data_IF_818562825648
#
_entry.id   IF_818562825648
#
_cell.length_a   1.000
_cell.length_b   1.000
_cell.length_c   1.000
_cell.angle_alpha   90.00
_cell.angle_beta   90.00
_cell.angle_gamma   90.00
#
_symmetry.space_group_name_H-M   'P 1'
#
loop_
_entity.id
_entity.type
_entity.pdbx_description
1 polymer ?
#
# COMPACT_ATOMS: atom_id res chain seq x y z
N UNK A 1 4.08 -13.73 -0.96
CA UNK A 1 3.04 -12.55 0.30
C UNK A 1 3.32 -13.22 2.13
N UNK A 2 3.66 -12.42 2.88
CA UNK A 2 3.71 -12.42 4.46
C UNK A 2 2.50 -12.26 5.05
N UNK A 3 1.94 -13.03 5.52
CA UNK A 3 0.52 -12.48 6.15
C UNK A 3 0.81 -11.75 7.54
N UNK A 4 0.77 -10.62 7.99
CA UNK A 4 0.75 -9.83 9.01
C UNK A 4 0.30 -10.72 10.15
N UNK A 5 -0.70 -12.00 10.37
CA UNK A 5 -1.66 -12.42 11.56
C UNK A 5 -1.23 -13.96 11.39
N UNK A 6 0.38 -14.18 10.92
CA UNK A 6 0.98 -15.71 10.77
C UNK A 6 1.66 -15.20 12.11
N UNK A 7 0.94 -16.15 13.24
CA UNK A 7 1.75 -16.18 14.59
C UNK A 7 3.38 -17.12 14.49
N UNK A 8 3.54 -17.72 13.18
CA UNK A 8 4.35 -18.40 13.24
C UNK A 8 5.82 -17.63 12.98
N UNK A 9 5.45 -16.12 12.49
CA UNK A 9 6.39 -15.47 12.02
C UNK A 9 6.45 -14.30 13.17
N UNK A 10 8.16 -14.25 13.57
CA UNK A 10 8.10 -13.26 14.90
C UNK A 10 8.07 -11.98 14.75
N UNK A 11 7.52 -11.20 15.48
CA UNK A 11 6.94 -9.99 15.43
C UNK A 11 5.22 -9.84 14.96
N UNK A 12 4.98 -11.23 14.52
CA UNK A 12 3.81 -10.97 13.92
C UNK A 12 2.50 -11.51 14.68
N UNK A 13 0.97 -11.63 14.20
CA UNK A 13 0.12 -12.20 14.77
C UNK A 13 -0.79 -10.91 14.90
N UNK A 14 -1.71 -11.35 15.78
CA UNK A 14 -3.34 -10.70 16.09
C UNK A 14 -2.95 -9.05 16.51
N UNK A 15 -1.68 -9.12 17.56
CA UNK A 15 -1.89 -7.98 17.96
C UNK A 15 -1.41 -7.27 16.77
N UNK A 16 0.21 -7.15 16.09
CA UNK A 16 0.26 -6.54 15.46
C UNK A 16 -0.74 -6.26 14.35
N UNK A 17 -1.46 -6.72 13.84
CA UNK A 17 -2.43 -6.72 12.63
C UNK A 17 -3.48 -5.65 13.60
N UNK A 18 -3.83 -5.64 14.28
CA UNK A 18 -4.78 -4.76 15.11
C UNK A 18 -3.92 -3.27 15.40
N UNK A 19 -2.82 -3.22 15.36
CA UNK A 19 -2.29 -2.48 15.59
C UNK A 19 -1.76 -1.29 14.49
N UNK A 20 -1.38 -2.07 13.06
CA UNK A 20 -1.77 -1.71 11.77
C UNK A 20 -3.49 -0.93 11.30
N UNK A 21 -4.06 -2.27 11.78
CA UNK A 21 -5.72 -1.54 11.80
C UNK A 21 -5.91 -0.21 12.30
N UNK A 22 -5.78 0.15 13.85
CA UNK A 22 -5.98 1.11 14.49
C UNK A 22 -5.23 2.37 14.09
N UNK A 23 -3.96 2.22 13.67
CA UNK A 23 -3.05 3.28 13.07
C UNK A 23 -3.87 4.00 11.59
N UNK A 24 -4.13 2.83 10.73
CA UNK A 24 -4.23 2.97 9.27
C UNK A 24 -6.04 3.23 9.09
N UNK A 25 -6.76 2.92 9.99
CA UNK A 25 -8.01 3.75 10.43
C UNK A 25 -8.27 4.87 10.55
N UNK A 26 -7.29 5.15 11.79
CA UNK A 26 -7.40 6.73 12.16
C UNK A 26 -7.06 7.95 11.32
N UNK A 27 -5.94 7.61 10.54
CA UNK A 27 -5.45 8.19 9.23
C UNK A 27 -6.15 8.41 8.32
N UNK A 28 -7.01 7.03 7.69
CA UNK A 28 -7.69 7.26 6.87
C UNK A 28 -9.13 7.81 7.34
N UNK A 29 -9.66 7.87 8.58
CA UNK A 29 -10.55 8.67 9.04
C UNK A 29 -10.00 10.05 9.19
N UNK A 30 -8.90 10.33 9.83
CA UNK A 30 -8.41 12.03 9.03
C UNK A 30 -8.67 12.70 7.70
N UNK A 31 -8.05 11.67 6.94
CA UNK A 31 -7.85 12.28 5.49
C UNK A 31 -9.42 12.27 4.70
N UNK A 32 -10.66 11.76 4.89
CA UNK A 32 -11.65 11.34 4.14
C UNK A 32 -12.84 12.20 5.19
N UNK A 33 -13.04 12.42 6.39
CA UNK A 33 -13.60 13.14 7.60
C UNK A 33 -14.41 12.21 7.85
N UNK A 34 -14.62 10.84 7.40
CA UNK A 34 -15.81 9.49 7.25
C UNK A 34 -15.22 8.52 8.22
N UNK A 35 -16.34 7.90 8.60
CA UNK A 35 -16.00 6.39 9.84
C UNK A 35 -16.12 5.77 8.33
N UNK A 36 -14.86 4.90 8.51
CA UNK A 36 -14.67 3.65 7.75
C UNK A 36 -14.92 2.40 8.47
N UNK A 37 -15.51 1.61 7.69
CA UNK A 37 -15.49 0.14 7.88
C UNK A 37 -13.96 -0.38 7.49
N UNK A 38 -13.45 -1.41 8.11
CA UNK A 38 -11.97 -2.27 7.89
C UNK A 38 -12.42 -3.56 6.69
N UNK A 39 -12.02 -3.43 5.95
CA UNK A 39 -12.31 -4.86 5.00
C UNK A 39 -11.44 -5.80 4.67
N UNK A 40 -10.27 -5.54 4.43
CA UNK A 40 -9.16 -6.53 3.86
C UNK A 40 -7.76 -5.77 4.60
N UNK A 41 -6.72 -6.55 5.37
CA UNK A 41 -5.49 -6.42 5.35
C UNK A 41 -4.95 -7.56 5.03
N UNK A 42 -4.01 -7.04 3.90
CA UNK A 42 -3.38 -8.10 3.20
C UNK A 42 -2.09 -8.55 4.28
N UNK A 43 -0.96 -9.00 3.85
CA UNK A 43 0.69 -9.23 4.28
C UNK A 43 1.56 -8.36 3.69
N UNK A 44 2.40 -8.32 4.15
CA UNK A 44 3.83 -7.87 3.04
C UNK A 44 3.76 -8.40 1.84
N UNK A 45 3.85 -7.63 1.00
CA UNK A 45 4.15 -7.75 -0.37
C UNK A 45 5.61 -7.47 -1.19
N UNK A 46 6.33 -8.64 -1.25
CA UNK A 46 7.43 -8.34 -1.49
C UNK A 46 7.61 -8.32 -2.92
N UNK A 47 8.41 -6.60 -3.77
CA UNK A 47 8.51 -6.68 -5.24
C UNK A 47 10.04 -7.06 -5.16
N UNK A 48 10.05 -7.46 -6.23
CA UNK A 48 11.90 -7.75 -6.82
C UNK A 48 12.06 -7.17 -8.03
N UNK A 49 13.57 -7.47 -8.18
CA UNK A 49 14.01 -6.37 -9.58
C UNK A 49 13.48 -6.72 -10.65
N UNK A 50 13.08 -5.82 -11.86
CA UNK A 50 12.03 -6.13 -12.53
C UNK A 50 10.43 -6.20 -12.39
N UNK A 51 10.35 -5.94 -11.34
CA UNK A 51 8.39 -5.90 -10.65
C UNK A 51 8.02 -5.15 -11.44
N UNK A 52 6.78 -5.44 -12.14
CA UNK A 52 5.82 -4.31 -12.33
C UNK A 52 4.55 -4.27 -11.54
N UNK A 53 3.53 -3.51 -11.49
CA UNK A 53 1.99 -3.55 -11.03
C UNK A 53 1.66 -2.82 -12.16
N UNK A 54 0.84 -3.77 -12.95
CA UNK A 54 -0.52 -3.40 -13.65
C UNK A 54 -1.09 -1.81 -13.66
N UNK A 55 -1.36 -1.14 -13.91
CA UNK A 55 -2.72 0.16 -13.97
C UNK A 55 -4.16 -0.56 -13.65
N UNK A 56 -4.72 -0.49 -12.29
CA UNK A 56 -5.94 -0.89 -12.36
C UNK A 56 -6.67 0.28 -11.41
N UNK A 57 -8.20 -0.27 -11.24
CA UNK A 57 -8.74 -0.22 -9.52
C UNK A 57 -9.12 -0.99 -8.59
N UNK A 58 -8.49 -1.18 -7.62
CA UNK A 58 -9.46 -2.37 -6.85
C UNK A 58 -10.99 -2.13 -6.70
N UNK A 59 -11.46 -3.76 -6.60
CA UNK A 59 -12.75 -4.29 -6.55
C UNK A 59 -13.31 -3.21 -5.39
N UNK A 60 -14.45 -3.38 -5.65
CA UNK A 60 -15.33 -3.14 -3.66
C UNK A 60 -15.57 -4.41 -3.47
N UNK A 61 -15.69 -4.25 -2.17
CA UNK A 61 -15.72 -3.38 -1.12
C UNK A 61 -15.02 -2.27 -1.07
N UNK A 62 -13.40 -2.48 -1.54
CA UNK A 62 -12.93 -1.82 -1.37
C UNK A 62 -12.35 0.07 -1.84
N UNK A 63 -12.78 0.94 -1.06
CA UNK A 63 -13.15 2.22 -1.49
C UNK A 63 -11.69 3.23 -1.31
N UNK A 64 -11.17 3.20 0.61
CA UNK A 64 -10.09 3.79 0.45
C UNK A 64 -9.15 2.98 1.02
N UNK A 65 -8.09 3.32 0.48
CA UNK A 65 -6.90 2.13 1.09
C UNK A 65 -5.46 3.17 1.42
N UNK A 66 -4.29 2.19 2.29
CA UNK A 66 -3.22 2.57 2.50
C UNK A 66 -2.56 1.87 1.88
N UNK A 67 -1.21 1.89 1.25
CA UNK A 67 0.22 1.30 1.59
C UNK A 67 1.50 1.83 2.08
N UNK A 68 1.57 1.00 2.90
CA UNK A 68 2.80 1.07 3.62
C UNK A 68 3.85 0.66 3.35
N UNK A 69 5.05 1.43 3.30
CA UNK A 69 6.62 0.90 3.00
C UNK A 69 7.37 0.18 4.11
N UNK A 70 7.84 -0.82 3.99
CA UNK A 70 8.20 -1.34 5.03
C UNK A 70 9.53 -1.63 4.86
N UNK A 71 9.91 -1.90 4.31
CA UNK A 71 11.43 -1.75 3.71
C UNK A 71 11.50 -2.03 2.16
N UNK A 72 12.92 -0.96 1.77
CA UNK A 72 12.96 -1.12 0.48
C UNK A 72 14.82 -1.34 0.86
N UNK A 73 15.57 -1.87 -0.74
CA UNK A 73 16.45 -1.39 -1.17
C UNK A 73 16.28 -1.34 -2.40
N UNK A 74 16.66 -0.19 -3.58
CA UNK A 74 16.11 0.35 -4.52
C UNK A 74 17.32 1.29 -4.89
N UNK A 75 17.83 1.18 -6.36
CA UNK A 75 18.77 1.66 -6.40
C UNK A 75 18.01 3.48 -7.50
N UNK A 76 16.75 3.82 -7.44
CA UNK A 76 16.15 5.06 -7.92
C UNK A 76 14.59 4.93 -7.26
N UNK A 77 14.33 5.71 -6.77
CA UNK A 77 12.82 5.93 -6.32
C UNK A 77 11.85 4.82 -7.05
N UNK A 78 11.18 3.71 -6.69
CA UNK A 78 10.06 3.31 -7.30
C UNK A 78 8.53 3.75 -7.11
N UNK A 79 7.89 4.45 -7.92
CA UNK A 79 6.56 5.21 -7.65
C UNK A 79 5.56 4.64 -7.49
N UNK A 80 4.54 4.95 -7.25
CA UNK A 80 3.42 4.41 -7.39
C UNK A 80 2.57 5.63 -7.99
N UNK A 81 2.00 5.23 -9.36
CA UNK A 81 1.93 6.32 -10.43
C UNK A 81 0.00 6.38 -10.46
N UNK A 82 -0.09 7.26 -9.77
CA UNK A 82 -2.08 7.36 -9.50
C UNK A 82 -2.43 8.46 -10.74
N UNK A 83 -3.82 8.09 -11.29
CA UNK A 83 -4.24 9.01 -12.26
C UNK A 83 -5.37 9.62 -11.56
N UNK A 84 -5.38 10.92 -11.36
CA UNK A 84 -6.42 11.73 -10.88
C UNK A 84 -7.61 11.72 -11.27
N UNK A 85 -8.35 12.11 -10.60
CA UNK A 85 -9.65 12.64 -11.06
C UNK A 85 -9.91 13.84 -12.29
N UNK A 86 -8.53 14.92 -12.13
CA UNK A 86 -8.42 15.45 -13.25
C UNK A 86 -7.74 14.96 -14.28
N UNK A 87 -7.75 13.43 -14.95
CA UNK A 87 -7.48 12.76 -15.71
C UNK A 87 -5.69 12.91 -15.90
N UNK A 88 -4.79 13.38 -14.87
CA UNK A 88 -3.52 13.80 -14.41
C UNK A 88 -2.90 12.53 -13.75
N UNK A 89 -1.80 12.18 -14.49
CA UNK A 89 -0.57 10.88 -14.16
C UNK A 89 -0.09 11.85 -13.10
N UNK A 90 0.42 11.03 -11.60
CA UNK A 90 1.01 11.79 -10.41
C UNK A 90 1.92 10.45 -9.85
N UNK A 91 3.17 10.90 -9.93
CA UNK A 91 4.02 9.61 -9.53
C UNK A 91 4.52 9.88 -8.01
N UNK A 92 4.00 8.86 -6.71
CA UNK A 92 3.99 9.44 -5.55
C UNK A 92 5.36 8.19 -4.79
N UNK A 93 6.01 8.62 -4.80
CA UNK A 93 7.46 7.88 -3.57
C UNK A 93 7.33 7.83 -2.18
N UNK A 94 7.33 6.56 -1.54
CA UNK A 94 7.63 6.76 -0.10
C UNK A 94 8.41 6.32 0.60
N UNK A 95 9.17 6.47 1.45
CA UNK A 95 10.17 5.97 2.26
C UNK A 95 9.78 5.19 3.46
N UNK A 96 10.91 3.84 3.59
CA UNK A 96 10.20 3.00 4.92
C UNK A 96 9.53 3.96 5.95
N UNK A 97 8.44 3.37 6.36
CA UNK A 97 7.81 4.03 7.79
C UNK A 97 6.91 4.66 7.57
N UNK A 98 6.43 5.05 5.93
CA UNK A 98 5.77 6.04 5.43
C UNK A 98 4.56 5.05 4.60
N UNK A 99 3.99 6.15 4.38
CA UNK A 99 2.03 5.67 4.38
C UNK A 99 1.60 6.42 2.66
N UNK A 100 0.63 5.68 1.92
CA UNK A 100 0.07 6.37 1.26
C UNK A 100 -1.41 6.29 1.51
N UNK A 101 -2.17 7.48 1.53
CA UNK A 101 -3.83 6.93 1.16
C UNK A 101 -4.15 8.03 -0.03
N UNK A 102 -5.12 6.41 -0.77
CA UNK A 102 -5.66 6.61 -1.49
C UNK A 102 -7.06 6.32 -1.93
N UNK A 103 -7.69 6.53 -3.01
CA UNK A 103 -9.45 6.20 -3.05
C UNK A 103 -9.33 5.24 -4.33
N UNK A 104 -8.57 3.81 -3.82
CA UNK A 104 -8.18 3.10 -4.21
C UNK A 104 -9.55 2.29 -5.39
N UNK A 105 -10.59 2.50 -4.94
CA UNK A 105 -11.56 2.14 -6.31
C UNK A 105 -12.30 3.31 -7.44
N UNK A 106 -11.87 4.28 -7.13
CA UNK A 106 -12.25 5.37 -8.45
C UNK A 106 -10.61 5.87 -9.01
N UNK A 107 -9.71 5.59 -8.59
CA UNK A 107 -8.93 6.02 -8.84
C UNK A 107 -7.69 4.80 -9.85
N UNK A 108 -7.80 5.21 -10.81
CA UNK A 108 -6.44 4.18 -11.36
C UNK A 108 -5.27 4.07 -11.17
N UNK A 109 -4.17 3.50 -10.84
CA UNK A 109 -3.08 3.27 -9.76
C UNK A 109 -2.11 1.71 -10.34
N UNK A 110 -0.99 1.99 -10.05
CA UNK A 110 -0.12 1.25 -10.35
C UNK A 110 1.84 1.15 -9.98
N UNK A 111 2.14 0.84 -10.99
CA UNK A 111 3.73 0.65 -11.03
C UNK A 111 3.91 0.22 -12.00
N UNK A 112 3.71 1.38 -13.49
CA UNK A 112 4.37 0.63 -14.71
C UNK A 112 5.58 0.87 -14.81
N UNK A 113 6.14 1.49 -13.91
CA UNK A 113 8.23 0.85 -14.84
C UNK A 113 8.72 0.30 -13.50
N UNK A 114 9.48 -0.56 -14.12
CA UNK A 114 10.02 -2.00 -13.73
C UNK A 114 10.90 -1.14 -12.15
N UNK A 115 10.75 -1.79 -11.58
CA UNK A 115 11.90 -1.52 -9.90
C UNK A 115 13.33 -1.93 -10.24
N UNK A 116 13.92 -0.95 -10.09
CA UNK A 116 15.28 -1.14 -10.23
C UNK A 116 16.33 -1.22 -8.83
N UNK A 117 16.86 -2.43 -8.41
CA UNK A 117 17.53 -2.69 -7.01
C UNK A 117 16.58 -3.82 -6.54
N UNK A 118 16.99 -4.29 -5.80
CA UNK A 118 17.06 -5.94 -5.39
C UNK A 118 15.27 -5.98 -4.71
N UNK A 119 14.99 -5.07 -4.25
CA UNK A 119 13.20 -5.42 -3.23
C UNK A 119 13.04 -3.85 -3.03
N UNK A 120 11.48 -4.19 -2.75
CA UNK A 120 10.41 -3.11 -1.89
C UNK A 120 9.26 -4.23 -1.48
N UNK A 121 9.06 -4.00 0.02
CA UNK A 121 8.31 -4.43 0.92
C UNK A 121 7.25 -3.52 1.20
N UNK A 122 6.17 -3.71 0.85
CA UNK A 122 4.96 -2.77 0.71
C UNK A 122 3.76 -3.44 2.01
N UNK A 123 3.27 -2.86 2.63
CA UNK A 123 1.87 -3.46 3.44
C UNK A 123 0.62 -2.88 3.30
#
# INVERSE_FOLDING_TARGET
>A
MLSVDDDKLKGSGSKLKNMIWEVSRHALHEWTGQELTPTSLYGIRKYTSGSILATHVDRLPLVTSAIINVAQDVDEPWPLEVIGHDGLAYNVTIQPGEMILYESHSVLHGRPFPLKGNYCANM
#
